data_IF_626776881559
#
_entry.id   IF_626776881559
#
_cell.length_a   1.000
_cell.length_b   1.000
_cell.length_c   1.000
_cell.angle_alpha   90.00
_cell.angle_beta   90.00
_cell.angle_gamma   90.00
#
_symmetry.space_group_name_H-M   'P 1'
#
loop_
_entity.id
_entity.type
_entity.pdbx_description
1 polymer ?
#
# COMPACT_ATOMS: atom_id res chain seq x y z
N UNK A 1 -17.00 30.30 21.81
CA UNK A 1 -15.25 30.23 21.29
C UNK A 1 -15.15 28.38 20.75
N UNK A 2 -14.35 28.74 19.92
CA UNK A 2 -14.50 26.89 19.09
C UNK A 2 -13.72 26.22 20.00
N UNK A 3 -14.27 24.97 19.92
CA UNK A 3 -13.62 23.88 20.64
C UNK A 3 -12.25 23.95 20.23
N UNK A 4 -10.99 23.61 21.16
CA UNK A 4 -9.73 23.26 20.02
C UNK A 4 -10.23 21.65 19.51
N UNK A 5 -9.86 21.72 18.16
CA UNK A 5 -9.43 20.52 17.29
C UNK A 5 -8.88 19.46 17.91
N UNK A 6 -9.90 18.73 18.43
CA UNK A 6 -8.42 17.86 19.32
C UNK A 6 -7.86 16.97 18.30
N UNK A 7 -6.83 16.81 18.05
CA UNK A 7 -5.71 16.09 17.31
C UNK A 7 -6.72 13.91 17.01
N UNK A 8 -6.98 14.26 16.05
CA UNK A 8 -7.36 12.90 15.91
C UNK A 8 -6.68 11.92 16.06
N UNK A 9 -5.88 12.09 15.18
CA UNK A 9 -4.77 10.71 14.54
C UNK A 9 -3.50 11.81 14.51
N UNK A 10 -2.66 11.14 15.09
CA UNK A 10 -1.10 11.27 14.82
C UNK A 10 -0.43 11.11 13.37
N UNK A 11 -0.73 10.53 12.80
CA UNK A 11 -0.38 10.20 11.26
C UNK A 11 -1.80 9.54 10.72
N UNK A 12 -1.87 9.14 8.88
CA UNK A 12 -2.28 8.54 8.19
C UNK A 12 -1.73 7.99 7.39
N UNK A 13 -2.34 6.81 7.12
CA UNK A 13 -2.12 5.64 5.61
C UNK A 13 -2.27 6.28 4.92
N UNK A 14 -1.77 6.03 3.67
CA UNK A 14 -2.51 6.47 2.25
C UNK A 14 -1.82 5.32 1.00
N UNK A 15 -2.09 5.38 -0.12
CA UNK A 15 -1.74 5.05 -1.13
C UNK A 15 -3.00 3.92 -1.99
N UNK A 16 -2.43 3.57 -2.82
CA UNK A 16 -3.45 2.83 -3.69
C UNK A 16 -2.68 1.19 -3.40
N UNK A 17 -3.75 0.18 -3.89
CA UNK A 17 -3.38 -1.33 -4.07
C UNK A 17 -2.42 -1.39 -5.25
N UNK A 18 -1.43 -2.22 -4.59
CA UNK A 18 0.07 -2.89 -5.37
C UNK A 18 0.94 -1.54 -5.80
N UNK A 19 0.44 -0.53 -5.30
CA UNK A 19 1.45 0.82 -5.28
C UNK A 19 2.15 0.81 -4.26
N UNK A 20 2.90 2.02 -4.04
CA UNK A 20 3.91 2.61 -3.27
C UNK A 20 2.76 2.64 -1.75
N UNK A 21 2.89 3.07 -0.88
CA UNK A 21 2.52 3.14 0.55
C UNK A 21 2.88 4.66 1.35
N UNK A 22 2.08 5.48 1.58
CA UNK A 22 2.22 6.77 2.56
C UNK A 22 2.50 6.88 4.02
N UNK A 23 2.79 7.02 4.19
CA UNK A 23 2.94 7.65 5.93
C UNK A 23 3.15 9.06 5.79
N UNK A 24 2.00 9.76 6.72
CA UNK A 24 1.94 11.00 6.94
C UNK A 24 1.92 11.77 7.93
N UNK A 25 2.51 12.11 8.63
CA UNK A 25 2.21 13.05 9.50
C UNK A 25 2.09 14.36 9.83
N UNK A 26 1.92 15.42 10.73
CA UNK A 26 2.11 16.59 10.92
C UNK A 26 2.95 17.42 10.18
N UNK A 27 4.43 16.72 10.15
CA UNK A 27 5.68 17.18 9.83
C UNK A 27 5.87 16.41 8.02
N UNK A 28 5.75 15.57 7.75
CA UNK A 28 6.75 14.94 7.06
C UNK A 28 5.53 14.02 6.49
N UNK A 29 5.70 13.68 4.95
CA UNK A 29 5.55 12.98 3.93
C UNK A 29 6.53 12.04 3.63
N UNK A 30 6.20 10.50 4.46
CA UNK A 30 6.76 9.37 3.61
C UNK A 30 6.41 8.56 2.77
N UNK A 31 7.20 7.77 1.83
CA UNK A 31 6.69 7.18 0.57
C UNK A 31 7.54 6.54 0.48
N UNK A 32 6.88 4.72 0.86
CA UNK A 32 7.55 3.74 0.61
C UNK A 32 7.10 2.73 -0.61
N UNK A 33 8.08 2.84 -1.92
CA UNK A 33 7.70 2.28 -2.71
C UNK A 33 8.38 0.72 -2.94
N UNK A 34 7.61 -0.25 -3.55
CA UNK A 34 7.80 -1.51 -3.52
C UNK A 34 9.35 -2.00 -3.97
N UNK A 35 9.77 -2.75 -3.05
CA UNK A 35 11.44 -3.13 -3.55
C UNK A 35 11.79 -4.13 -4.96
N UNK A 36 10.64 -4.26 -4.82
CA UNK A 36 11.17 -5.98 -5.98
C UNK A 36 9.99 -5.82 -6.75
N UNK A 37 9.83 -6.63 -7.10
CA UNK A 37 8.87 -6.58 -8.85
C UNK A 37 7.03 -6.36 -8.51
N UNK A 38 7.17 -6.25 -7.06
CA UNK A 38 5.58 -5.69 -6.41
C UNK A 38 4.62 -6.80 -6.47
N UNK A 39 5.89 -7.92 -5.98
CA UNK A 39 5.00 -9.23 -5.54
C UNK A 39 5.77 -9.73 -4.40
N UNK A 40 4.61 -10.88 -3.81
CA UNK A 40 3.67 -11.18 -3.89
C UNK A 40 2.57 -10.45 -3.58
N UNK A 41 1.71 -10.30 -4.22
CA UNK A 41 0.19 -9.37 -3.55
C UNK A 41 -1.14 -10.40 -3.17
N UNK A 42 -1.68 -9.54 -2.90
CA UNK A 42 -3.46 -10.47 -2.87
C UNK A 42 -4.05 -9.00 -2.57
N UNK A 43 -5.38 -9.05 -3.91
CA UNK A 43 -6.29 -8.70 -3.31
C UNK A 43 -7.54 -9.06 -2.32
N UNK A 44 -7.98 -8.64 -1.24
CA UNK A 44 -9.39 -9.01 -0.49
C UNK A 44 -10.22 -8.58 -0.98
N UNK A 45 -11.58 -9.32 -1.31
CA UNK A 45 -12.71 -8.07 -1.18
C UNK A 45 -13.75 -9.80 -0.72
N UNK A 46 -15.04 -8.67 -0.16
CA UNK A 46 -16.38 -9.17 0.09
C UNK A 46 -16.94 -9.67 -0.85
N UNK A 47 -16.45 -9.44 -1.65
CA UNK A 47 -17.23 -9.55 -3.80
C UNK A 47 -16.94 -10.49 -4.28
N UNK A 48 -17.23 -11.14 -5.11
CA UNK A 48 -17.49 -12.03 -6.48
C UNK A 48 -16.48 -10.97 -7.46
N UNK A 49 -16.89 -9.77 -7.69
CA UNK A 49 -16.76 -8.73 -8.79
C UNK A 49 -15.79 -7.55 -7.70
N UNK A 50 -14.59 -6.94 -8.14
CA UNK A 50 -14.03 -6.20 -7.30
C UNK A 50 -14.47 -4.67 -8.34
N UNK A 51 -14.79 -4.83 -9.77
CA UNK A 51 -15.05 -3.64 -10.20
C UNK A 51 -16.19 -3.89 -11.90
N UNK A 52 -17.26 -3.34 -11.59
CA UNK A 52 -18.48 -3.74 -13.02
C UNK A 52 -17.59 -3.48 -14.50
N UNK A 53 -16.38 -3.87 -14.37
CA UNK A 53 -15.34 -3.63 -15.81
C UNK A 53 -15.47 -4.77 -16.41
N UNK A 54 -15.81 -4.54 -18.08
CA UNK A 54 -15.59 -5.49 -19.12
C UNK A 54 -14.72 -5.78 -19.47
N UNK A 55 -14.09 -7.53 -19.14
CA UNK A 55 -13.14 -8.01 -18.97
C UNK A 55 -12.30 -7.77 -20.30
N UNK A 56 -11.61 -7.38 -20.66
CA UNK A 56 -10.57 -6.75 -22.36
C UNK A 56 -9.62 -8.30 -22.71
N UNK A 57 -9.72 -9.08 -24.04
CA UNK A 57 -9.28 -9.88 -23.92
C UNK A 57 -7.80 -10.21 -23.40
N UNK A 58 -7.12 -9.04 -23.48
CA UNK A 58 -5.54 -9.12 -23.01
C UNK A 58 -5.74 -8.83 -21.59
N UNK A 59 -6.69 -9.48 -20.73
CA UNK A 59 -6.58 -9.95 -19.17
C UNK A 59 -6.67 -11.18 -19.58
N UNK A 60 -5.62 -11.44 -18.93
CA UNK A 60 -5.19 -13.28 -19.05
C UNK A 60 -6.04 -13.77 -17.88
N UNK A 61 -7.08 -14.53 -17.86
CA UNK A 61 -7.57 -15.37 -16.71
C UNK A 61 -6.02 -16.37 -15.82
N UNK A 62 -6.20 -15.41 -14.62
CA UNK A 62 -5.16 -16.68 -13.93
C UNK A 62 -4.86 -17.91 -13.86
N UNK A 63 -4.42 -18.58 -14.01
CA UNK A 63 -4.39 -19.91 -14.23
C UNK A 63 -4.95 -20.44 -12.58
N UNK A 64 -5.68 -21.73 -12.81
CA UNK A 64 -7.00 -22.16 -11.49
C UNK A 64 -6.32 -22.25 -10.24
N UNK A 65 -4.87 -22.60 -9.92
CA UNK A 65 -4.62 -22.74 -8.54
C UNK A 65 -4.05 -21.37 -8.07
N UNK A 66 -4.34 -19.80 -9.22
CA UNK A 66 -3.98 -18.99 -8.16
C UNK A 66 -4.94 -17.91 -8.52
N UNK A 67 -6.53 -19.17 -8.85
CA UNK A 67 -7.64 -17.83 -8.90
C UNK A 67 -7.98 -17.72 -7.35
N UNK A 68 -9.05 -16.44 -7.32
CA UNK A 68 -9.97 -16.19 -6.02
C UNK A 68 -10.19 -17.50 -5.45
N UNK A 69 -9.88 -17.31 -4.31
CA UNK A 69 -10.76 -18.22 -3.20
C UNK A 69 -11.47 -17.63 -2.21
N UNK A 70 -12.05 -18.34 -1.39
CA UNK A 70 -12.29 -18.00 0.36
C UNK A 70 -11.07 -18.30 0.90
N UNK A 71 -10.83 -17.17 1.22
CA UNK A 71 -9.34 -17.44 2.79
C UNK A 71 -10.14 -16.12 4.16
N UNK A 72 -9.07 -15.96 4.99
CA UNK A 72 -8.92 -14.99 6.46
C UNK A 72 -8.12 -14.55 6.10
N UNK A 73 -8.49 -12.49 5.95
CA UNK A 73 -7.67 -12.08 6.57
C UNK A 73 -6.39 -12.36 8.13
N UNK A 74 -5.67 -12.03 8.25
CA UNK A 74 -4.59 -12.31 9.12
C UNK A 74 -5.34 -11.43 10.54
N UNK A 75 -5.51 -12.23 11.37
CA UNK A 75 -6.62 -12.15 12.85
C UNK A 75 -8.30 -11.64 12.51
N UNK A 76 -8.32 -12.51 11.74
CA UNK A 76 -9.86 -11.99 11.23
C UNK A 76 -10.27 -13.38 11.02
N UNK A 77 -11.76 -13.81 11.69
CA UNK A 77 -12.73 -15.25 11.39
C UNK A 77 -13.88 -15.16 10.17
N UNK A 78 -14.02 -13.76 9.54
CA UNK A 78 -14.89 -13.32 8.52
C UNK A 78 -14.23 -13.88 7.42
N UNK A 79 -14.74 -15.41 6.36
CA UNK A 79 -14.25 -15.58 5.45
C UNK A 79 -14.44 -14.52 4.67
N UNK A 80 -13.32 -13.96 3.53
CA UNK A 80 -12.99 -13.17 2.63
C UNK A 80 -12.89 -13.71 1.10
N UNK A 81 -12.77 -13.49 0.19
CA UNK A 81 -12.49 -13.85 -1.30
C UNK A 81 -10.37 -13.11 -1.25
N UNK A 82 -9.68 -13.75 -1.56
CA UNK A 82 -8.67 -13.63 -1.83
C UNK A 82 -8.08 -14.21 -3.14
N UNK A 83 -7.75 -13.21 -3.88
CA UNK A 83 -7.05 -13.09 -5.63
C UNK A 83 -5.54 -12.65 -5.29
N UNK A 84 -4.69 -13.77 -5.09
CA UNK A 84 -3.32 -13.49 -4.94
C UNK A 84 -2.61 -13.35 -6.46
N UNK A 85 -1.34 -12.51 -6.88
CA UNK A 85 -1.08 -11.80 -7.52
C UNK A 85 0.84 -12.46 -7.66
N UNK A 86 1.15 -13.02 -8.73
CA UNK A 86 2.41 -13.24 -8.55
C UNK A 86 3.38 -13.41 -9.44
N UNK A 87 4.59 -12.90 -9.38
CA UNK A 87 5.84 -12.75 -10.58
C UNK A 87 5.00 -12.56 -11.74
N UNK A 88 4.88 -11.86 -12.86
CA UNK A 88 4.20 -12.36 -14.22
C UNK A 88 3.02 -11.46 -14.62
N UNK A 89 2.21 -11.73 -13.38
CA UNK A 89 0.71 -11.37 -13.49
C UNK A 89 0.23 -9.93 -13.34
N UNK A 90 -0.31 -10.23 -14.64
CA UNK A 90 -0.90 -9.00 -14.90
C UNK A 90 -1.95 -7.61 -13.99
N UNK A 91 -1.32 -6.62 -13.47
CA UNK A 91 -2.23 -5.88 -12.47
C UNK A 91 -3.47 -5.40 -12.98
N UNK A 92 -4.36 -5.07 -12.23
CA UNK A 92 -5.42 -4.51 -12.28
C UNK A 92 -4.98 -2.91 -12.97
N UNK A 93 -5.96 -1.97 -14.01
CA UNK A 93 -5.26 -0.86 -14.32
C UNK A 93 -4.65 0.19 -13.29
N UNK A 94 -6.02 0.45 -12.26
CA UNK A 94 -5.01 1.35 -11.05
C UNK A 94 -3.96 1.39 -10.67
N UNK A 95 -3.58 -0.23 -10.32
CA UNK A 95 -2.37 -0.39 -10.06
C UNK A 95 -1.04 -0.15 -11.12
N UNK A 96 -1.19 0.39 -12.50
CA UNK A 96 0.00 1.03 -13.35
C UNK A 96 0.10 2.47 -13.37
N UNK A 97 -0.76 2.99 -12.90
CA UNK A 97 -0.66 4.76 -12.73
C UNK A 97 0.34 5.27 -11.57
N UNK A 98 1.27 5.69 -12.24
CA UNK A 98 2.11 6.93 -11.62
C UNK A 98 2.97 5.85 -10.81
N UNK A 99 4.69 5.81 -10.81
CA UNK A 99 5.53 5.31 -9.94
C UNK A 99 6.55 5.99 -9.66
N UNK A 100 6.49 6.03 -8.22
CA UNK A 100 7.58 6.71 -7.96
C UNK A 100 8.78 5.84 -7.92
N UNK A 101 9.80 6.02 -8.01
CA UNK A 101 10.73 4.97 -8.78
C UNK A 101 11.98 5.29 -7.67
N UNK A 102 11.41 4.68 -6.09
CA UNK A 102 12.35 4.50 -5.03
C UNK A 102 11.56 5.20 -4.14
N UNK A 103 11.95 5.24 -2.69
CA UNK A 103 11.48 5.79 -1.49
C UNK A 103 11.80 7.39 -1.52
N UNK A 104 10.63 8.24 -0.41
CA UNK A 104 11.07 9.83 -0.85
C UNK A 104 10.50 9.92 0.57
N UNK A 105 11.25 10.91 1.05
CA UNK A 105 10.77 11.86 2.32
C UNK A 105 11.05 13.20 2.11
N UNK A 106 9.66 13.54 2.23
CA UNK A 106 9.67 15.40 2.56
C UNK A 106 9.41 15.99 3.82
N UNK A 107 9.68 17.33 3.82
CA UNK A 107 9.00 17.75 5.34
C UNK A 107 8.11 18.89 4.69
N UNK A 108 6.86 18.85 4.94
CA UNK A 108 5.83 19.50 4.83
C UNK A 108 5.87 20.53 5.18
N UNK A 109 6.25 21.66 5.62
CA UNK A 109 6.63 22.55 6.82
C UNK A 109 7.46 23.33 6.56
N UNK A 110 8.79 22.56 5.68
CA UNK A 110 9.79 23.84 5.74
C UNK A 110 9.51 23.35 3.81
N UNK A 111 9.14 22.58 3.02
CA UNK A 111 8.43 22.13 1.74
C UNK A 111 7.48 21.82 1.38
N UNK A 112 6.53 22.76 1.07
CA UNK A 112 4.99 22.30 0.80
C UNK A 112 4.79 21.94 -0.60
N UNK A 113 5.95 22.03 -1.27
CA UNK A 113 6.02 21.66 -3.02
C UNK A 113 7.18 20.46 -2.86
N UNK A 114 7.08 19.95 -2.23
CA UNK A 114 7.65 18.54 -2.30
C UNK A 114 9.04 18.64 -3.15
N UNK A 115 9.23 19.72 -2.93
CA UNK A 115 10.88 19.34 -4.18
C UNK A 115 12.08 19.24 -3.95
N UNK A 116 12.46 19.23 -2.34
CA UNK A 116 13.42 18.65 -1.83
C UNK A 116 13.72 17.20 -1.25
N UNK A 117 13.33 16.47 -1.94
CA UNK A 117 13.32 15.00 -1.29
C UNK A 117 14.43 14.59 0.07
N UNK A 118 14.27 14.15 0.93
CA UNK A 118 15.13 13.46 2.30
C UNK A 118 15.36 12.27 2.28
N UNK A 119 15.11 11.34 1.47
CA UNK A 119 15.03 9.91 1.31
C UNK A 119 16.92 9.67 0.92
N UNK A 120 17.27 8.35 1.33
CA UNK A 120 19.05 8.53 1.45
C UNK A 120 19.64 9.10 2.85
N UNK A 121 18.48 10.35 3.61
CA UNK A 121 19.46 10.98 4.45
C UNK A 121 19.11 9.89 6.14
N UNK A 122 19.40 10.45 7.24
CA UNK A 122 19.10 9.72 8.50
C UNK A 122 17.77 9.70 8.88
N UNK A 123 16.55 10.34 8.43
CA UNK A 123 15.87 10.27 8.84
C UNK A 123 14.69 9.51 8.19
N UNK A 124 15.14 8.79 6.98
CA UNK A 124 14.47 8.01 6.16
C UNK A 124 14.32 6.37 7.29
N UNK A 125 15.36 5.91 7.86
CA UNK A 125 14.95 4.88 8.43
C UNK A 125 14.22 4.68 9.70
N UNK A 126 14.17 6.00 10.54
CA UNK A 126 12.70 6.29 11.29
C UNK A 126 11.40 6.17 10.91
N UNK A 127 11.42 6.45 9.42
CA UNK A 127 10.39 7.00 9.22
C UNK A 127 9.86 5.32 8.34
N UNK A 128 10.87 4.39 7.86
CA UNK A 128 9.94 3.29 7.20
C UNK A 128 9.85 2.67 8.90
N UNK A 129 10.63 2.55 10.18
CA UNK A 129 9.99 1.95 11.29
C UNK A 129 9.37 2.35 11.89
N UNK A 130 8.87 3.41 11.46
CA UNK A 130 7.08 4.42 12.22
C UNK A 130 6.20 3.70 10.73
N UNK A 131 6.33 3.78 9.34
CA UNK A 131 5.24 3.26 8.65
C UNK A 131 5.95 1.52 8.71
N UNK A 132 6.16 0.92 9.29
CA UNK A 132 6.32 -0.94 9.30
C UNK A 132 5.27 -1.19 10.46
N UNK A 133 5.57 -0.33 11.74
CA UNK A 133 4.78 -0.84 12.72
C UNK A 133 3.29 0.20 12.69
N UNK A 134 2.78 1.13 11.89
CA UNK A 134 1.70 1.41 11.53
C UNK A 134 0.68 0.81 10.69
N UNK A 135 1.52 -0.05 9.71
CA UNK A 135 1.32 -1.05 9.22
C UNK A 135 0.66 -2.34 9.94
N UNK A 136 1.95 -2.79 11.17
CA UNK A 136 1.67 -3.93 11.84
C UNK A 136 0.41 -3.58 12.94
N UNK A 137 0.34 -2.31 13.03
CA UNK A 137 -1.30 -1.93 13.90
C UNK A 137 -2.35 -2.13 13.36
N UNK A 138 -2.73 -1.67 12.11
CA UNK A 138 -3.75 -2.35 11.50
C UNK A 138 -3.65 -3.63 10.28
N UNK A 139 -3.26 -4.90 11.22
CA UNK A 139 -3.16 -5.95 10.80
C UNK A 139 -3.07 -5.74 9.74
N UNK A 140 -1.86 -5.37 8.32
CA UNK A 140 -1.85 -5.72 7.14
C UNK A 140 -0.92 -7.14 6.95
N UNK A 141 -1.58 -7.46 5.96
CA UNK A 141 -0.92 -8.50 5.88
C UNK A 141 0.40 -8.66 5.66
N UNK A 142 1.01 -10.19 5.58
CA UNK A 142 2.39 -10.38 5.38
C UNK A 142 3.33 -10.06 3.79
N UNK A 143 2.19 -10.14 3.11
CA UNK A 143 2.20 -9.53 1.71
C UNK A 143 2.96 -8.27 1.46
N UNK A 144 2.48 -7.38 2.87
CA UNK A 144 2.88 -5.72 2.26
C UNK A 144 4.49 -5.91 2.45
N UNK A 145 4.45 -6.12 4.15
CA UNK A 145 5.55 -6.00 4.37
C UNK A 145 7.08 -6.99 3.57
N UNK A 146 6.32 -7.66 3.05
CA UNK A 146 7.84 -8.75 1.66
C UNK A 146 7.87 -7.60 0.72
N UNK A 147 6.50 -7.43 0.15
CA UNK A 147 6.56 -6.27 -0.94
C UNK A 147 7.24 -4.66 -0.18
N UNK A 148 6.95 -4.47 0.55
CA UNK A 148 7.66 -3.11 1.11
C UNK A 148 9.60 -3.42 1.60
N UNK A 149 9.91 -4.61 1.30
CA UNK A 149 10.82 -4.86 2.33
C UNK A 149 11.25 -4.42 3.53
N UNK A 150 10.16 -4.92 4.14
CA UNK A 150 10.39 -4.84 5.78
C UNK A 150 10.81 -6.09 6.09
#
# INVERSE_FOLDING_TARGET
MPTPAHDVRDHLLAGIWGREVHYVDKQHKYVRAPVAANRPLSMWSNRWSTMPMHARPEFRVAPPDRRARIDFMPGSEVPVLRQPYEAGDTLPMWARFAEFSGHHLWDLQADPGETQDLADGPLERDYADRLQHALMAIDAPDDQGLRLGF
#
